data_IF_507126192739
#
_entry.id   IF_507126192739
#
_cell.length_a   1.000
_cell.length_b   1.000
_cell.length_c   1.000
_cell.angle_alpha   90.00
_cell.angle_beta   90.00
_cell.angle_gamma   90.00
#
_symmetry.space_group_name_H-M   'P 1'
#
loop_
_entity.id
_entity.type
_entity.pdbx_description
1 polymer ?
#
# COMPACT_ATOMS: atom_id res chain seq x y z
N UNK A 1 15.54 -13.93 8.64
CA UNK A 1 15.40 -15.11 8.22
C UNK A 1 15.65 -14.86 6.57
N UNK A 2 16.11 -15.63 5.75
CA UNK A 2 16.47 -15.30 4.53
C UNK A 2 14.84 -15.09 3.67
N UNK A 3 14.64 -14.25 2.56
CA UNK A 3 13.59 -13.34 1.98
C UNK A 3 13.68 -15.04 0.56
N UNK A 4 11.77 -15.42 0.65
CA UNK A 4 12.03 -16.45 0.08
C UNK A 4 12.02 -16.10 -1.50
N UNK A 5 12.60 -17.21 -2.45
CA UNK A 5 13.36 -17.11 -3.55
C UNK A 5 12.26 -15.93 -4.79
N UNK A 6 10.81 -17.16 -4.31
CA UNK A 6 9.86 -16.63 -5.14
C UNK A 6 9.40 -15.49 -4.71
N UNK A 7 9.65 -14.17 -3.68
CA UNK A 7 9.55 -12.96 -3.00
C UNK A 7 10.57 -11.85 -3.89
N UNK A 8 11.40 -12.48 -3.77
CA UNK A 8 12.90 -11.70 -4.56
C UNK A 8 12.09 -10.61 -5.76
N UNK A 9 11.67 -11.37 -6.97
CA UNK A 9 11.25 -10.13 -8.13
C UNK A 9 10.72 -8.94 -7.67
N UNK A 10 9.82 -9.12 -6.57
CA UNK A 10 9.47 -8.40 -5.20
C UNK A 10 9.76 -7.74 -4.70
N UNK A 11 10.41 -7.89 -3.72
CA UNK A 11 11.13 -7.28 -3.20
C UNK A 11 12.58 -5.85 -4.15
N UNK A 12 12.94 -6.72 -5.49
CA UNK A 12 13.73 -6.04 -6.24
C UNK A 12 12.23 -4.98 -6.59
N UNK A 13 11.37 -5.26 -6.71
CA UNK A 13 10.53 -4.03 -7.74
C UNK A 13 10.29 -2.52 -6.48
N UNK A 14 10.10 -3.68 -5.76
CA UNK A 14 9.69 -2.38 -4.06
C UNK A 14 11.19 -1.94 -3.52
N UNK A 15 12.23 -1.49 -4.43
CA UNK A 15 13.73 -1.14 -4.34
C UNK A 15 14.24 -1.56 -3.13
N UNK A 16 14.14 -2.87 -2.48
CA UNK A 16 14.96 -3.45 -1.46
C UNK A 16 15.49 -5.07 -1.34
N UNK A 17 16.44 -5.03 -2.65
CA UNK A 17 15.74 -6.71 -2.96
C UNK A 17 17.01 -7.21 -1.09
N UNK A 18 17.88 -6.63 -0.78
CA UNK A 18 18.79 -7.38 0.05
C UNK A 18 18.39 -6.99 1.39
N UNK A 19 17.17 -5.97 1.55
CA UNK A 19 16.69 -5.75 3.09
C UNK A 19 16.31 -6.40 3.88
N UNK A 20 16.44 -6.97 4.69
CA UNK A 20 16.84 -7.78 6.32
C UNK A 20 15.00 -7.36 6.97
N UNK A 21 15.19 -6.30 6.54
CA UNK A 21 13.71 -5.70 7.28
C UNK A 21 12.68 -5.87 6.57
N UNK A 22 13.06 -5.56 5.05
CA UNK A 22 11.73 -6.27 3.93
C UNK A 22 11.62 -7.53 3.97
N UNK A 23 12.35 -8.51 4.13
CA UNK A 23 12.56 -9.99 4.42
C UNK A 23 11.61 -10.36 5.90
N UNK A 24 11.74 -9.64 6.60
CA UNK A 24 10.95 -9.62 8.10
C UNK A 24 9.38 -9.46 8.03
N UNK A 25 9.20 -8.34 7.14
CA UNK A 25 8.30 -7.81 6.72
C UNK A 25 7.22 -8.38 6.13
N UNK A 26 7.89 -9.49 4.80
CA UNK A 26 7.62 -10.64 4.29
C UNK A 26 7.00 -11.58 4.86
N UNK A 27 7.91 -12.42 6.15
CA UNK A 27 7.51 -12.96 6.82
C UNK A 27 6.56 -13.36 7.74
N UNK A 28 6.08 -11.76 8.22
CA UNK A 28 4.59 -10.98 9.17
C UNK A 28 3.47 -11.70 7.46
N UNK A 29 3.75 -11.14 6.69
CA UNK A 29 2.50 -11.10 5.49
C UNK A 29 2.35 -12.15 5.03
N UNK A 30 2.94 -13.18 4.49
CA UNK A 30 3.04 -13.97 3.58
C UNK A 30 3.85 -15.67 4.76
N UNK A 31 2.67 -15.84 5.54
CA UNK A 31 3.14 -17.34 6.74
C UNK A 31 2.88 -18.09 6.23
N UNK A 32 2.49 -18.67 4.61
CA UNK A 32 2.36 -20.06 4.66
C UNK A 32 2.71 -20.37 3.28
N UNK A 33 3.03 -21.49 2.63
CA UNK A 33 3.90 -22.20 1.60
C UNK A 33 3.04 -21.64 0.35
N UNK A 34 1.81 -21.83 0.30
CA UNK A 34 0.80 -21.36 -0.45
C UNK A 34 0.06 -19.41 -1.05
N UNK A 35 0.81 -19.41 0.06
CA UNK A 35 0.77 -17.33 0.24
C UNK A 35 2.28 -16.73 -0.68
N UNK A 36 2.78 -17.34 -0.61
CA UNK A 36 4.28 -17.35 -1.42
C UNK A 36 4.43 -18.03 -2.85
N UNK A 37 3.89 -18.92 -3.19
CA UNK A 37 3.73 -19.32 -4.21
C UNK A 37 2.46 -18.38 -4.94
N UNK A 38 1.55 -17.92 -4.62
CA UNK A 38 0.82 -17.08 -4.98
C UNK A 38 1.58 -16.12 -5.36
N UNK A 39 1.98 -15.01 -4.45
CA UNK A 39 2.46 -14.42 -4.56
C UNK A 39 3.55 -13.81 -5.55
N UNK A 40 4.06 -14.87 -5.89
CA UNK A 40 5.69 -15.34 -6.86
C UNK A 40 5.07 -15.31 -8.13
N UNK A 41 3.78 -15.53 -8.17
CA UNK A 41 3.44 -15.47 -9.94
C UNK A 41 2.40 -14.42 -9.89
N UNK A 42 1.99 -13.57 -9.00
CA UNK A 42 1.06 -12.32 -9.67
C UNK A 42 2.13 -11.27 -10.70
N UNK A 43 1.22 -11.05 -11.47
CA UNK A 43 -0.51 -10.48 -11.28
C UNK A 43 -1.45 -11.67 -12.14
N UNK A 44 -2.74 -11.64 -11.89
CA UNK A 44 -3.24 -12.63 -12.90
C UNK A 44 -4.63 -12.78 -12.55
N UNK A 45 -6.02 -13.98 -12.98
CA UNK A 45 -6.97 -14.38 -12.84
C UNK A 45 -6.54 -15.37 -11.88
N UNK A 46 -7.71 -16.17 -10.82
CA UNK A 46 -7.44 -17.27 -10.20
C UNK A 46 -7.30 -18.47 -11.29
N UNK A 47 -7.37 -18.53 -12.46
CA UNK A 47 -7.49 -19.66 -13.41
C UNK A 47 -5.92 -19.72 -13.81
N UNK A 48 -5.36 -18.67 -14.43
CA UNK A 48 -3.78 -18.02 -14.28
C UNK A 48 -3.11 -18.53 -13.34
N UNK A 49 -3.40 -18.22 -12.56
CA UNK A 49 -2.06 -18.07 -10.92
C UNK A 49 -2.33 -19.57 -10.44
N UNK A 50 -3.72 -20.25 -10.47
CA UNK A 50 -3.72 -21.56 -10.57
C UNK A 50 -2.49 -22.21 -11.57
N UNK A 51 -2.72 -22.21 -12.80
CA UNK A 51 -1.97 -22.98 -14.01
C UNK A 51 -0.13 -22.98 -13.98
N UNK A 52 -0.26 -21.36 -12.71
CA UNK A 52 0.96 -21.20 -12.67
C UNK A 52 2.20 -21.57 -11.72
N UNK A 53 1.24 -21.55 -10.24
CA UNK A 53 1.74 -21.91 -9.31
C UNK A 53 1.05 -23.68 -8.58
N UNK A 54 0.41 -24.32 -9.86
CA UNK A 54 0.08 -25.91 -9.40
C UNK A 54 -0.89 -25.74 -8.19
N UNK A 55 -1.58 -24.30 -7.78
CA UNK A 55 -2.29 -24.92 -6.71
C UNK A 55 -3.84 -25.15 -7.19
N UNK A 56 -4.65 -25.68 -6.60
CA UNK A 56 -6.22 -25.92 -7.12
C UNK A 56 -6.96 -24.66 -7.15
N UNK A 57 -8.06 -24.26 -8.18
CA UNK A 57 -8.18 -22.93 -8.30
C UNK A 57 -9.02 -22.49 -7.06
N UNK A 58 -10.25 -23.56 -6.30
CA UNK A 58 -10.54 -23.11 -5.18
C UNK A 58 -9.77 -22.77 -4.09
N UNK A 59 -8.44 -23.47 -3.73
CA UNK A 59 -7.38 -22.91 -2.93
C UNK A 59 -6.99 -21.69 -2.79
N UNK A 60 -6.06 -21.15 -4.05
CA UNK A 60 -6.09 -19.95 -4.98
C UNK A 60 -7.49 -18.67 -4.87
N UNK A 61 -8.65 -19.18 -4.86
CA UNK A 61 -9.42 -18.23 -4.47
C UNK A 61 -9.58 -17.79 -2.84
N UNK A 62 -9.69 -18.53 -2.21
CA UNK A 62 -9.68 -18.30 -0.58
C UNK A 62 -8.40 -17.62 -0.25
N UNK A 63 -7.14 -18.51 -0.58
CA UNK A 63 -5.87 -17.63 -0.19
C UNK A 63 -5.51 -16.08 -0.81
N UNK A 64 -6.37 -16.33 -1.98
CA UNK A 64 -6.40 -15.14 -2.17
C UNK A 64 -6.83 -13.70 -1.85
N UNK A 65 -8.27 -14.17 -1.53
CA UNK A 65 -9.15 -13.54 -1.03
C UNK A 65 -9.38 -12.94 0.65
N UNK A 66 -7.78 -13.49 1.28
CA UNK A 66 -7.64 -13.65 2.71
C UNK A 66 -6.28 -12.65 2.01
N UNK A 67 -5.43 -12.92 1.64
CA UNK A 67 -4.38 -11.80 1.32
C UNK A 67 -4.56 -10.47 0.74
N UNK A 68 -5.72 -10.50 0.16
CA UNK A 68 -6.56 -9.22 -0.38
C UNK A 68 -7.19 -8.46 0.87
N UNK A 69 -7.89 -9.04 1.52
CA UNK A 69 -8.67 -8.29 3.33
C UNK A 69 -7.46 -8.18 3.98
N UNK A 70 -6.25 -8.91 3.94
CA UNK A 70 -5.41 -8.25 5.11
C UNK A 70 -4.38 -7.38 4.44
N UNK A 71 -4.80 -6.97 3.18
CA UNK A 71 -4.18 -5.87 2.65
C UNK A 71 -2.49 -5.98 2.26
N UNK A 72 -2.51 -7.14 1.64
CA UNK A 72 -0.71 -7.78 1.61
C UNK A 72 -1.06 -7.51 -0.01
N UNK A 73 -2.39 -8.00 -0.85
CA UNK A 73 -2.71 -8.03 -2.12
C UNK A 73 -3.24 -7.25 -2.85
N UNK A 74 -3.97 -6.76 -4.03
CA UNK A 74 -4.66 -5.57 -4.46
C UNK A 74 -5.79 -7.04 -5.47
N UNK A 75 -7.23 -6.67 -5.25
CA UNK A 75 -7.67 -6.93 -6.54
C UNK A 75 -7.42 -6.22 -7.79
N UNK A 76 -7.67 -6.63 -8.91
CA UNK A 76 -7.54 -5.79 -10.58
C UNK A 76 -9.09 -5.33 -10.53
N UNK A 77 -9.26 -3.95 -10.44
CA UNK A 77 -10.47 -3.53 -10.52
C UNK A 77 -11.58 -4.04 -12.22
N UNK A 78 -12.22 -3.92 -12.11
CA UNK A 78 -12.96 -4.23 -13.83
C UNK A 78 -12.63 -5.28 -14.28
N UNK A 79 -11.88 -6.60 -13.51
CA UNK A 79 -11.64 -7.67 -13.80
C UNK A 79 -12.15 -8.94 -12.85
N UNK A 80 -12.87 -9.94 -13.01
CA UNK A 80 -13.40 -10.53 -12.46
C UNK A 80 -12.32 -11.64 -11.41
N UNK A 81 -12.17 -11.84 -10.89
CA UNK A 81 -11.13 -13.12 -9.75
C UNK A 81 -9.63 -12.84 -10.08
N UNK A 82 -9.42 -11.54 -10.16
CA UNK A 82 -7.90 -11.18 -10.79
C UNK A 82 -7.24 -10.39 -9.32
N UNK A 83 -5.93 -10.76 -9.66
CA UNK A 83 -5.17 -10.21 -8.32
C UNK A 83 -3.99 -9.48 -8.54
N UNK A 84 -3.08 -8.68 -8.20
CA UNK A 84 -2.10 -8.11 -8.20
C UNK A 84 -0.98 -7.98 -7.06
N UNK A 85 0.29 -7.89 -6.67
CA UNK A 85 0.31 -6.63 -5.91
C UNK A 85 1.11 -5.67 -5.69
N UNK A 86 0.75 -4.90 -4.58
CA UNK A 86 0.82 -3.27 -4.94
C UNK A 86 2.07 -3.20 -5.57
N UNK A 87 2.12 -1.87 -6.42
CA UNK A 87 3.22 -1.43 -7.32
C UNK A 87 3.82 -1.00 -6.54
N UNK A 88 3.93 -0.47 -5.28
CA UNK A 88 4.90 0.70 -4.69
C UNK A 88 4.89 0.33 -3.38
N UNK A 89 6.03 -0.17 -2.92
CA UNK A 89 6.06 0.30 -1.18
C UNK A 89 5.17 0.63 -0.09
N UNK A 90 5.28 2.02 -0.48
CA UNK A 90 4.40 2.97 0.41
C UNK A 90 3.03 2.50 0.00
N UNK A 91 2.34 2.33 -0.78
CA UNK A 91 0.82 1.69 -0.84
C UNK A 91 1.00 -0.23 0.03
N UNK A 92 1.76 -0.57 -0.35
CA UNK A 92 1.97 -2.23 0.47
C UNK A 92 1.34 -1.82 1.73
N UNK A 93 3.01 -0.60 2.63
CA UNK A 93 2.51 -0.19 3.80
C UNK A 93 1.18 0.18 4.21
N UNK A 94 0.65 1.14 3.56
CA UNK A 94 -0.73 1.78 3.74
C UNK A 94 -1.19 0.61 4.09
N UNK A 95 -2.17 -0.25 3.05
CA UNK A 95 -3.17 -1.00 3.46
C UNK A 95 -2.60 -2.01 4.63
N UNK A 96 -1.84 -2.27 4.80
CA UNK A 96 -1.47 -3.40 5.61
C UNK A 96 -1.60 -3.03 7.11
N UNK A 97 -1.07 -1.29 7.44
CA UNK A 97 -0.92 -0.37 8.72
C UNK A 97 -2.45 -0.40 9.06
N UNK A 98 -3.30 -0.25 7.96
CA UNK A 98 -4.78 0.10 8.74
C UNK A 98 -5.30 -0.95 8.47
N UNK A 99 -4.82 -2.05 8.23
CA UNK A 99 -5.72 -3.67 8.52
C UNK A 99 -5.51 -4.20 10.31
N UNK A 100 -7.11 -4.19 10.56
CA UNK A 100 -6.59 -5.00 12.24
C UNK A 100 -5.65 -5.69 12.35
N UNK A 101 -5.19 -6.19 13.39
CA UNK A 101 -4.72 -7.41 13.85
C UNK A 101 -3.34 -7.67 13.53
N UNK A 102 -2.63 -6.64 12.90
CA UNK A 102 -1.18 -7.03 12.56
C UNK A 102 -0.31 -6.65 13.84
N UNK A 103 0.38 -7.87 14.10
CA UNK A 103 1.48 -7.73 15.67
C UNK A 103 2.52 -6.34 15.65
N UNK A 104 2.51 -5.81 16.79
CA UNK A 104 3.54 -4.16 17.26
C UNK A 104 4.44 -4.66 16.00
N UNK A 105 5.17 -5.55 16.02
CA UNK A 105 6.52 -5.86 15.07
C UNK A 105 6.56 -5.71 13.67
N UNK A 106 5.14 -5.75 12.89
CA UNK A 106 5.21 -5.40 11.70
C UNK A 106 5.35 -3.24 11.75
N UNK A 107 4.74 -2.79 12.65
CA UNK A 107 4.73 -1.49 12.83
C UNK A 107 6.44 -1.10 12.81
N UNK A 108 7.13 -1.93 13.63
CA UNK A 108 8.07 -1.54 14.07
C UNK A 108 9.36 -1.71 12.92
N UNK A 109 8.87 -2.94 12.06
CA UNK A 109 9.85 -3.12 10.62
C UNK A 109 9.31 -1.74 9.73
N UNK A 110 7.78 -1.43 9.45
CA UNK A 110 8.02 -0.60 8.94
C UNK A 110 8.48 0.81 9.39
N UNK A 111 8.64 1.17 10.42
CA UNK A 111 9.29 2.27 10.96
C UNK A 111 10.49 1.77 10.54
N UNK A 112 11.34 0.96 10.53
CA UNK A 112 12.90 0.80 10.35
C UNK A 112 13.18 1.03 8.91
N UNK A 113 12.40 0.64 8.17
CA UNK A 113 12.42 0.50 6.99
C UNK A 113 12.22 2.20 6.18
N UNK A 114 10.89 2.76 6.47
CA UNK A 114 10.69 4.28 6.07
C UNK A 114 12.24 4.59 6.52
N UNK A 115 12.68 5.06 7.56
CA UNK A 115 12.91 5.82 8.08
C UNK A 115 14.54 5.56 8.42
N UNK A 116 15.24 4.43 7.75
CA UNK A 116 16.27 4.20 8.24
C UNK A 116 17.06 3.71 6.76
N UNK A 117 16.14 2.83 6.12
CA UNK A 117 16.72 2.25 4.56
C UNK A 117 16.21 3.14 3.40
N UNK A 118 15.38 3.69 3.28
CA UNK A 118 14.26 4.24 2.18
C UNK A 118 15.27 5.63 2.36
N UNK A 119 15.74 6.51 3.17
CA UNK A 119 16.35 7.59 2.87
C UNK A 119 17.67 7.23 2.08
N UNK A 120 18.43 6.18 1.82
CA UNK A 120 19.70 5.56 1.38
C UNK A 120 19.51 5.50 -0.02
N UNK A 121 18.31 5.19 -0.27
CA UNK A 121 17.73 5.24 -1.78
C UNK A 121 17.28 6.58 -2.66
N UNK A 122 16.72 7.53 -1.55
CA UNK A 122 16.22 8.47 -2.29
C UNK A 122 17.17 9.43 -3.19
N UNK A 123 18.99 9.59 -3.18
CA UNK A 123 19.65 9.86 -4.03
C UNK A 123 19.86 9.20 -5.20
N UNK A 124 19.59 8.13 -5.20
CA UNK A 124 19.23 7.33 -6.56
C UNK A 124 17.99 7.58 -7.21
N UNK A 125 17.16 7.08 -6.48
CA UNK A 125 15.54 8.51 -7.29
C UNK A 125 15.81 9.33 -7.85
N UNK A 126 16.57 10.25 -7.02
CA UNK A 126 16.59 11.80 -7.70
C UNK A 126 17.14 11.87 -9.09
N UNK A 127 18.31 10.53 -9.20
CA UNK A 127 19.30 10.91 -10.54
C UNK A 127 18.63 10.36 -11.56
N UNK A 128 17.77 9.97 -11.24
CA UNK A 128 16.49 9.26 -12.16
C UNK A 128 15.76 9.73 -13.02
N UNK A 129 15.35 10.84 -12.48
CA UNK A 129 14.49 12.22 -12.46
C UNK A 129 13.23 11.57 -13.12
N UNK A 130 12.69 10.88 -11.91
CA UNK A 130 11.68 10.27 -12.04
C UNK A 130 10.32 11.30 -11.61
N UNK A 131 9.12 11.29 -11.89
CA UNK A 131 8.34 12.36 -11.58
C UNK A 131 7.74 12.13 -9.61
N UNK A 132 7.57 13.24 -8.92
CA UNK A 132 7.68 12.78 -7.65
C UNK A 132 6.03 11.88 -7.34
N UNK A 133 6.26 10.94 -6.58
CA UNK A 133 5.26 9.43 -6.40
C UNK A 133 3.85 10.98 -5.37
N UNK A 134 4.70 11.41 -4.83
CA UNK A 134 3.83 12.68 -3.56
C UNK A 134 3.97 13.80 -4.05
N UNK A 135 2.48 14.78 -4.16
CA UNK A 135 3.09 16.06 -4.23
C UNK A 135 1.72 16.56 -3.24
N UNK A 136 2.01 17.62 -2.67
CA UNK A 136 1.20 18.81 -2.25
C UNK A 136 -0.01 19.43 -3.28
N UNK A 137 -1.20 19.14 -2.50
CA UNK A 137 -2.10 19.72 -3.24
C UNK A 137 -2.50 21.08 -2.40
N UNK A 138 -2.58 22.32 -2.82
CA UNK A 138 -3.30 23.13 -2.14
C UNK A 138 -4.35 23.41 -2.17
N UNK A 139 -5.11 23.56 -1.03
CA UNK A 139 -6.55 24.23 -0.78
C UNK A 139 -6.24 25.83 -1.12
N UNK A 140 -7.17 26.16 -1.99
CA UNK A 140 -7.58 27.72 -2.26
C UNK A 140 -7.49 28.96 -0.90
N UNK A 141 -7.67 28.41 0.25
CA UNK A 141 -7.46 28.96 1.35
C UNK A 141 -6.42 29.07 2.08
N UNK A 142 -4.71 28.76 1.47
CA UNK A 142 -4.02 28.47 2.38
C UNK A 142 -3.01 29.04 1.48
N UNK A 143 -3.04 29.71 0.50
CA UNK A 143 -2.17 30.43 -0.72
C UNK A 143 -2.53 31.36 -1.03
N UNK A 144 -1.71 32.32 -0.76
CA UNK A 144 -2.39 33.97 -1.05
C UNK A 144 -2.35 33.66 -2.29
N UNK A 145 -2.93 34.48 -3.28
CA UNK A 145 -3.49 34.45 -4.45
C UNK A 145 -2.68 35.00 -5.72
N UNK A 146 -1.31 35.06 -5.49
CA UNK A 146 -0.34 35.51 -6.32
C UNK A 146 0.40 34.19 -7.74
N UNK A 147 0.27 33.09 -7.27
CA UNK A 147 0.48 31.79 -7.94
C UNK A 147 -0.97 31.30 -8.54
N UNK A 148 -1.38 31.08 -10.01
CA UNK A 148 -2.46 30.24 -10.47
C UNK A 148 -2.24 28.80 -10.37
N UNK A 149 -3.24 28.24 -9.08
CA UNK A 149 -3.15 27.10 -8.85
C UNK A 149 -3.42 26.84 -10.03
N UNK A 150 -3.35 25.51 -11.06
CA UNK A 150 -3.42 24.86 -11.92
C UNK A 150 -4.80 23.96 -11.79
N UNK A 151 -6.15 24.23 -12.51
CA UNK A 151 -6.94 23.89 -12.45
C UNK A 151 -7.05 22.16 -11.90
N UNK A 152 -6.35 21.70 -12.49
CA UNK A 152 -6.09 19.91 -12.32
C UNK A 152 -5.72 19.47 -10.83
N UNK A 153 -4.80 20.77 -10.03
CA UNK A 153 -4.24 20.40 -8.52
C UNK A 153 -5.31 20.70 -7.34
N UNK A 154 -6.31 21.15 -8.15
CA UNK A 154 -7.30 21.80 -6.98
C UNK A 154 -8.18 20.69 -6.22
N UNK A 155 -7.79 20.63 -4.90
CA UNK A 155 -8.85 19.30 -4.05
C UNK A 155 -10.00 19.41 -4.47
N UNK A 156 -10.97 20.82 -4.64
CA UNK A 156 -12.10 21.05 -4.80
C UNK A 156 -12.53 20.41 -6.23
N UNK A 157 -11.74 20.47 -7.51
CA UNK A 157 -12.24 19.54 -8.05
C UNK A 157 -11.87 18.33 -8.33
N UNK A 158 -10.80 17.58 -7.71
CA UNK A 158 -10.32 16.39 -7.45
C UNK A 158 -11.53 15.69 -6.85
N UNK A 159 -12.26 15.97 -5.74
CA UNK A 159 -13.56 15.62 -4.96
C UNK A 159 -14.81 15.79 -5.68
N UNK A 160 -14.69 16.85 -6.48
CA UNK A 160 -16.53 16.90 -7.25
C UNK A 160 -16.48 15.97 -8.20
N UNK A 161 -14.79 16.03 -9.11
CA UNK A 161 -14.39 14.73 -9.98
C UNK A 161 -14.33 13.46 -9.65
N UNK A 162 -14.34 13.17 -8.44
CA UNK A 162 -14.31 11.72 -8.10
C UNK A 162 -15.96 11.49 -8.34
N UNK A 163 -15.71 9.92 -9.14
CA UNK A 163 -17.30 8.99 -8.90
C UNK A 163 -17.85 8.54 -7.51
N UNK A 164 -16.62 7.94 -6.74
CA UNK A 164 -16.43 7.08 -5.50
C UNK A 164 -15.66 8.19 -4.42
N UNK A 165 -15.94 8.31 -3.63
CA UNK A 165 -14.81 8.79 -2.17
C UNK A 165 -15.19 7.61 -1.00
N UNK A 166 -14.28 7.20 -0.48
CA UNK A 166 -14.56 6.99 0.93
C UNK A 166 -13.18 7.22 1.82
N UNK A 167 -13.79 7.31 3.02
CA UNK A 167 -13.11 7.66 3.77
C UNK A 167 -12.32 6.50 5.26
N UNK A 168 -10.71 6.15 5.11
CA UNK A 168 -9.74 5.50 5.94
C UNK A 168 -9.31 6.11 6.97
N UNK A 169 -8.61 5.30 7.89
CA UNK A 169 -8.05 5.63 9.14
C UNK A 169 -6.91 6.43 8.34
N UNK A 170 -6.16 7.03 8.66
CA UNK A 170 -5.00 7.46 8.04
C UNK A 170 -4.02 6.69 8.58
N UNK A 171 -2.86 6.16 7.53
CA UNK A 171 -2.14 5.18 7.85
C UNK A 171 -0.90 5.67 8.13
N UNK A 172 -0.45 6.89 7.76
CA UNK A 172 0.22 8.07 8.77
C UNK A 172 0.54 8.06 9.99
N UNK A 173 -0.92 8.19 10.70
CA UNK A 173 -1.46 8.63 11.76
C UNK A 173 -1.12 7.45 12.83
N UNK A 174 -1.81 6.46 12.37
CA UNK A 174 -1.73 4.98 12.53
C UNK A 174 -0.84 4.04 12.78
N UNK A 175 0.41 4.31 12.03
CA UNK A 175 1.96 4.09 11.86
C UNK A 175 2.34 4.91 13.55
N UNK A 176 2.19 6.31 13.07
CA UNK A 176 2.94 7.32 14.23
C UNK A 176 2.50 6.90 15.72
N UNK A 177 0.91 7.05 15.57
CA UNK A 177 0.59 5.84 17.26
C UNK A 177 0.99 4.75 17.42
N UNK A 178 1.31 3.73 16.93
CA UNK A 178 1.84 2.47 16.90
C UNK A 178 2.89 2.78 17.35
N UNK A 179 3.78 3.49 17.10
CA UNK A 179 5.41 3.13 17.28
C UNK A 179 5.74 4.65 18.17
N UNK A 180 4.67 5.09 18.78
CA UNK A 180 5.15 6.07 20.03
C UNK A 180 5.49 7.64 19.74
N UNK A 181 5.31 8.00 18.18
CA UNK A 181 5.16 9.16 17.40
C UNK A 181 4.16 9.98 16.97
N UNK A 182 2.97 9.44 18.04
CA UNK A 182 1.62 10.64 17.72
C UNK A 182 1.77 12.27 17.48
N UNK A 183 2.68 12.84 18.62
CA UNK A 183 3.47 14.22 18.39
C UNK A 183 3.94 14.84 17.03
N UNK A 184 4.23 13.73 16.03
CA UNK A 184 5.19 14.35 15.10
C UNK A 184 3.54 14.15 13.67
N UNK A 185 2.77 13.93 14.18
CA UNK A 185 1.45 14.12 12.95
C UNK A 185 1.28 15.50 13.51
N UNK A 186 0.79 16.85 12.51
CA UNK A 186 0.39 18.06 12.96
C UNK A 186 -1.23 18.19 12.70
N UNK A 187 -2.01 17.08 12.47
CA UNK A 187 -3.24 17.18 11.85
C UNK A 187 -3.94 17.26 13.12
N UNK A 188 -5.08 17.92 13.96
CA UNK A 188 -5.88 17.54 15.02
C UNK A 188 -5.96 16.54 15.73
N UNK A 189 -6.07 16.05 16.95
CA UNK A 189 -6.22 14.71 17.85
C UNK A 189 -7.31 13.91 17.19
N UNK A 190 -8.44 14.61 17.12
CA UNK A 190 -9.69 14.16 16.19
C UNK A 190 -9.75 13.73 14.85
N UNK A 191 -8.90 13.67 14.26
CA UNK A 191 -8.78 13.63 12.62
C UNK A 191 -8.08 12.39 12.20
N UNK A 192 -8.67 11.13 12.34
CA UNK A 192 -7.63 10.20 11.74
C UNK A 192 -8.71 10.01 10.43
N UNK A 193 -8.39 10.37 9.66
CA UNK A 193 -8.95 10.12 7.82
C UNK A 193 -8.09 10.27 6.92
N UNK A 194 -8.26 9.74 6.30
CA UNK A 194 -7.67 9.71 5.13
C UNK A 194 -8.94 9.52 3.69
N UNK A 195 -8.71 10.80 2.57
CA UNK A 195 -9.85 10.44 2.01
C UNK A 195 -9.19 9.27 0.55
N UNK A 196 -10.07 8.16 0.38
CA UNK A 196 -9.96 7.69 -1.31
C UNK A 196 -10.73 7.99 -2.12
N UNK A 197 -10.53 8.07 -3.36
CA UNK A 197 -11.33 8.56 -4.69
C UNK A 197 -10.77 7.28 -5.27
N UNK A 198 -12.11 7.53 -6.12
CA UNK A 198 -12.18 6.29 -7.48
C UNK A 198 -11.77 5.12 -7.38
N UNK A 199 -10.82 4.08 -8.12
CA UNK A 199 -10.71 2.69 -8.10
C UNK A 199 -9.87 2.51 -6.71
N UNK A 200 -9.14 3.62 -5.77
CA UNK A 200 -8.26 3.52 -4.49
C UNK A 200 -9.82 3.28 -3.43
N UNK A 201 -11.04 4.16 -3.87
CA UNK A 201 -12.10 4.21 -3.36
C UNK A 201 -12.96 2.33 -2.91
N UNK A 202 -12.91 2.12 -4.25
CA UNK A 202 -13.26 1.02 -4.55
C UNK A 202 -12.56 -0.54 -3.93
N UNK A 203 -11.09 -0.34 -4.16
CA UNK A 203 -9.97 -0.90 -3.16
C UNK A 203 -10.50 -1.41 -2.03
N UNK A 204 -9.96 -0.34 -1.44
CA UNK A 204 -10.67 0.13 0.11
C UNK A 204 -11.92 -0.82 0.95
N UNK A 205 -13.06 -0.41 -0.07
CA UNK A 205 -14.30 -1.06 0.13
C UNK A 205 -14.45 -2.16 0.43
N UNK A 206 -13.95 -2.94 -0.94
CA UNK A 206 -13.91 -4.51 -1.25
C UNK A 206 -13.47 -5.19 -0.16
N UNK A 207 -11.94 -4.46 0.66
CA UNK A 207 -11.37 -4.84 1.93
C UNK A 207 -12.39 -4.72 3.31
N UNK A 208 -13.20 -3.78 3.44
CA UNK A 208 -14.01 -3.85 4.32
C UNK A 208 -13.59 -2.82 5.36
N UNK A 209 -12.01 -1.93 4.97
CA UNK A 209 -11.77 -0.76 5.75
C UNK A 209 -11.75 0.72 5.56
N UNK A 210 -13.12 0.60 4.35
CA UNK A 210 -13.19 1.85 4.24
C UNK A 210 -14.85 2.68 4.15
N UNK A 211 -15.21 3.72 4.75
CA UNK A 211 -16.91 4.03 4.92
C UNK A 211 -17.06 4.92 3.71
#
# INVERSE_FOLDING_TARGET
>A
MPLPPQLLPYATKLGFPESETLGKIFAILFKDPDSIAIAGVLPGTVKEISARSGIAEERVREVAKRLARRGIISRILHKEDAYRLFPAMIELRDATVITPDYPQELFDMWEILIRKEMPKIVPLLKSLDLPPMLRVIPIEETVESATQVLDVDSARKIIKGASLITAIPCPCRTQANRVGRAKDCPAPKDVNLCLQVNGFAEAVIDRGVGE
#
